data_IF_601535323065
#
_entry.id   IF_601535323065
#
_cell.length_a   1.000
_cell.length_b   1.000
_cell.length_c   1.000
_cell.angle_alpha   90.00
_cell.angle_beta   90.00
_cell.angle_gamma   90.00
#
_symmetry.space_group_name_H-M   'P 1'
#
loop_
_entity.id
_entity.type
_entity.pdbx_description
1 polymer ?
#
# COMPACT_ATOMS: atom_id res chain seq x y z
N UNK A 1 72.02 -43.83 -35.27
CA UNK A 1 71.77 -42.94 -35.06
C UNK A 1 70.62 -42.18 -35.65
N UNK A 2 69.24 -42.36 -35.49
CA UNK A 2 67.92 -42.10 -35.60
C UNK A 2 67.86 -41.03 -34.83
N UNK A 3 67.58 -40.15 -35.68
CA UNK A 3 66.72 -38.57 -35.18
C UNK A 3 65.55 -38.53 -35.38
N UNK A 4 64.52 -38.50 -34.20
CA UNK A 4 63.17 -38.56 -33.75
C UNK A 4 62.81 -37.16 -33.69
N UNK A 5 62.01 -36.56 -34.72
CA UNK A 5 61.50 -35.30 -34.71
C UNK A 5 60.13 -34.84 -34.26
N UNK A 6 60.24 -34.64 -32.90
CA UNK A 6 58.86 -34.22 -32.46
C UNK A 6 58.00 -33.20 -32.83
N UNK A 7 56.76 -33.38 -33.05
CA UNK A 7 55.72 -32.50 -33.78
C UNK A 7 55.10 -31.89 -32.51
N UNK A 8 55.29 -30.45 -32.70
CA UNK A 8 54.37 -29.86 -31.70
C UNK A 8 53.45 -29.37 -32.36
N UNK A 9 52.18 -30.02 -31.78
CA UNK A 9 50.74 -29.22 -32.40
C UNK A 9 50.26 -28.13 -31.39
N UNK A 10 50.57 -27.02 -32.22
CA UNK A 10 49.96 -25.65 -31.23
C UNK A 10 48.25 -25.55 -31.41
N UNK A 11 47.74 -26.37 -30.67
CA UNK A 11 46.04 -25.78 -30.35
C UNK A 11 45.70 -24.42 -30.35
N UNK A 12 45.38 -23.55 -31.21
CA UNK A 12 44.71 -22.57 -31.07
C UNK A 12 43.24 -22.81 -30.38
N UNK A 13 43.37 -21.96 -29.37
CA UNK A 13 41.67 -21.63 -28.42
C UNK A 13 41.33 -20.66 -29.19
N UNK A 14 40.91 -20.29 -30.06
CA UNK A 14 39.50 -19.68 -30.29
C UNK A 14 38.70 -19.31 -29.12
N UNK A 15 38.97 -18.21 -28.12
CA UNK A 15 37.69 -17.45 -27.22
C UNK A 15 36.47 -16.76 -28.61
N UNK A 16 35.92 -17.58 -28.56
CA UNK A 16 34.61 -16.76 -29.47
C UNK A 16 33.79 -16.09 -28.22
N UNK A 17 34.15 -14.76 -28.10
CA UNK A 17 33.52 -13.89 -27.60
C UNK A 17 32.05 -14.28 -27.81
N UNK A 18 30.79 -14.55 -27.69
CA UNK A 18 29.85 -14.55 -27.98
C UNK A 18 29.23 -12.95 -26.97
N UNK A 19 28.82 -11.99 -27.62
CA UNK A 19 27.97 -10.90 -27.27
C UNK A 19 26.83 -11.76 -26.51
N UNK A 20 26.48 -12.17 -25.52
CA UNK A 20 25.07 -12.29 -25.30
C UNK A 20 24.17 -10.97 -25.37
N UNK A 21 23.79 -10.73 -26.27
CA UNK A 21 22.57 -9.63 -26.27
C UNK A 21 21.55 -10.23 -25.40
N UNK A 22 21.33 -9.51 -24.10
CA UNK A 22 20.20 -9.57 -23.53
C UNK A 22 18.95 -9.51 -24.66
N UNK A 23 18.34 -10.89 -25.15
CA UNK A 23 16.88 -10.38 -25.52
C UNK A 23 15.77 -10.27 -24.52
N UNK A 24 15.12 -9.35 -24.54
CA UNK A 24 14.66 -8.71 -22.93
C UNK A 24 13.81 -9.35 -23.55
N UNK A 25 13.64 -11.19 -23.06
CA UNK A 25 11.88 -11.29 -22.64
C UNK A 25 11.78 -10.86 -21.50
N UNK A 26 10.66 -10.78 -21.80
CA UNK A 26 9.54 -9.84 -21.18
C UNK A 26 9.30 -11.10 -20.30
N UNK A 27 9.13 -11.06 -19.02
CA UNK A 27 8.46 -12.27 -18.57
C UNK A 27 7.26 -12.42 -18.94
N UNK A 28 6.68 -14.16 -19.41
CA UNK A 28 5.80 -14.65 -19.57
C UNK A 28 4.41 -14.55 -18.40
N UNK A 29 4.94 -14.53 -17.02
CA UNK A 29 3.98 -14.27 -16.02
C UNK A 29 4.52 -13.11 -15.18
N UNK A 30 3.49 -12.19 -14.85
CA UNK A 30 3.77 -11.05 -13.84
C UNK A 30 3.02 -11.84 -12.54
N UNK A 31 3.44 -11.25 -11.25
CA UNK A 31 3.19 -11.35 -10.23
C UNK A 31 2.61 -9.77 -9.84
N UNK A 32 1.30 -9.47 -9.54
CA UNK A 32 0.93 -7.83 -9.13
C UNK A 32 0.60 -8.26 -7.61
N UNK A 33 1.01 -7.34 -6.40
CA UNK A 33 0.42 -7.55 -5.48
C UNK A 33 -0.17 -5.95 -5.14
N UNK A 34 -1.51 -6.16 -4.78
CA UNK A 34 -2.11 -5.20 -4.18
C UNK A 34 -2.89 -5.65 -2.79
N UNK A 35 -4.07 -4.84 -2.80
CA UNK A 35 -4.94 -4.66 -1.30
C UNK A 35 -6.15 -5.18 -1.48
N UNK A 36 -6.43 -6.09 -2.71
CA UNK A 36 -7.75 -6.58 -3.18
C UNK A 36 -8.92 -5.72 -3.44
N UNK A 37 -9.89 -6.26 -3.31
CA UNK A 37 -11.33 -5.91 -3.82
C UNK A 37 -11.38 -4.83 -4.55
N UNK A 38 -12.09 -3.93 -4.32
CA UNK A 38 -12.86 -2.90 -5.31
C UNK A 38 -11.41 -2.02 -6.21
N UNK A 39 -10.67 -1.76 -5.20
CA UNK A 39 -9.77 -0.76 -5.49
C UNK A 39 -8.04 -2.04 -6.49
N UNK A 40 -8.21 -3.19 -6.37
CA UNK A 40 -7.70 -3.97 -7.17
C UNK A 40 -8.53 -4.38 -8.76
N UNK A 41 -9.42 -4.27 -8.52
CA UNK A 41 -10.39 -4.36 -9.58
C UNK A 41 -10.54 -3.23 -10.34
N UNK A 42 -10.20 -1.93 -9.80
CA UNK A 42 -9.83 -0.68 -10.52
C UNK A 42 -8.49 -0.60 -11.19
N UNK A 43 -7.52 -0.53 -10.72
CA UNK A 43 -6.22 -1.08 -11.20
C UNK A 43 -6.35 -2.80 -12.38
N UNK A 44 -6.82 -3.55 -12.43
CA UNK A 44 -6.97 -4.27 -13.39
C UNK A 44 -7.70 -3.87 -14.49
N UNK A 45 -8.84 -3.52 -14.52
CA UNK A 45 -9.47 -2.47 -15.45
C UNK A 45 -9.07 -0.99 -16.24
N UNK A 46 -8.36 -0.54 -15.38
CA UNK A 46 -7.39 1.13 -16.22
C UNK A 46 -6.51 0.63 -16.37
N UNK A 47 -5.36 -0.42 -16.49
CA UNK A 47 -4.02 -0.97 -16.76
C UNK A 47 -3.86 -2.22 -17.12
N UNK A 48 -3.95 -2.98 -15.88
CA UNK A 48 -3.30 -4.34 -16.39
C UNK A 48 -4.31 -5.12 -17.41
N UNK A 49 -5.30 -5.26 -17.59
CA UNK A 49 -6.01 -5.63 -18.99
C UNK A 49 -5.83 -5.23 -20.32
N UNK A 50 -5.85 -3.44 -20.23
CA UNK A 50 -5.34 -2.98 -21.77
C UNK A 50 -3.99 -3.36 -21.80
N UNK A 51 -2.49 -3.22 -20.89
CA UNK A 51 -1.72 -4.10 -20.57
C UNK A 51 -1.38 -5.58 -21.50
N UNK A 52 -2.17 -6.34 -20.63
CA UNK A 52 -1.93 -7.68 -21.45
C UNK A 52 -2.75 -7.73 -22.92
N UNK A 53 -3.93 -6.75 -23.24
CA UNK A 53 -4.20 -7.36 -24.70
C UNK A 53 -3.18 -6.10 -25.56
N UNK A 54 -2.60 -4.95 -25.50
CA UNK A 54 -1.20 -5.06 -26.13
C UNK A 54 0.38 -6.15 -25.59
N UNK A 55 0.36 -6.91 -24.97
CA UNK A 55 1.15 -7.71 -24.95
C UNK A 55 0.97 -9.01 -24.79
N UNK A 56 0.89 -9.59 -25.51
CA UNK A 56 0.33 -10.83 -26.57
C UNK A 56 1.34 -11.99 -25.99
N UNK A 57 0.89 -13.01 -24.83
CA UNK A 57 1.66 -13.78 -24.23
C UNK A 57 2.26 -13.63 -22.74
N UNK A 58 1.74 -12.29 -22.15
CA UNK A 58 2.07 -12.26 -20.86
C UNK A 58 0.91 -12.30 -20.10
N UNK A 59 1.02 -12.89 -18.94
CA UNK A 59 -0.27 -13.72 -17.73
C UNK A 59 -0.21 -12.30 -16.79
N UNK A 60 -0.96 -12.37 -16.33
CA UNK A 60 -0.70 -11.48 -14.86
C UNK A 60 -1.47 -11.72 -13.63
N UNK A 61 -1.07 -12.46 -12.45
CA UNK A 61 -1.17 -13.24 -10.95
C UNK A 61 -1.47 -12.54 -10.37
N UNK A 62 -2.73 -11.94 -9.59
CA UNK A 62 -2.67 -10.91 -8.24
C UNK A 62 -2.62 -11.96 -6.93
N UNK A 63 -1.23 -11.11 -5.71
CA UNK A 63 -1.52 -11.37 -4.60
C UNK A 63 -1.94 -10.35 -3.61
N UNK A 64 -2.59 -10.62 -3.08
CA UNK A 64 -3.23 -9.27 -2.54
C UNK A 64 -2.45 -9.55 -0.39
N UNK A 65 -1.32 -9.29 -0.77
CA UNK A 65 -0.45 -9.40 0.59
C UNK A 65 0.48 -7.63 0.61
N UNK A 66 -0.18 -6.66 0.41
CA UNK A 66 0.51 -5.39 0.38
C UNK A 66 0.63 -5.11 1.63
N UNK A 67 -0.28 -5.52 2.90
CA UNK A 67 -0.13 -5.02 3.79
C UNK A 67 1.24 -5.61 4.69
N UNK A 68 1.82 -6.62 4.33
CA UNK A 68 2.98 -7.82 4.69
C UNK A 68 4.23 -7.39 4.07
N UNK A 69 4.20 -6.56 2.67
CA UNK A 69 5.32 -6.45 1.70
C UNK A 69 6.26 -6.34 2.16
N UNK A 70 6.71 -5.89 3.03
CA UNK A 70 8.01 -5.56 3.56
C UNK A 70 8.66 -6.67 4.21
N UNK A 71 7.64 -7.16 4.99
CA UNK A 71 8.11 -8.49 5.54
C UNK A 71 8.43 -9.75 4.82
N UNK A 72 7.62 -9.94 3.49
CA UNK A 72 7.36 -10.55 2.43
C UNK A 72 8.76 -10.72 1.79
N UNK A 73 9.08 -9.39 1.33
CA UNK A 73 10.00 -8.88 0.67
C UNK A 73 11.55 -9.26 1.26
N UNK A 74 11.48 -9.13 2.84
CA UNK A 74 12.67 -9.12 2.96
C UNK A 74 12.79 -10.99 2.86
N UNK A 75 11.88 -11.49 3.70
CA UNK A 75 11.99 -13.37 3.34
C UNK A 75 12.24 -13.73 2.29
N UNK A 76 11.66 -13.13 1.17
CA UNK A 76 11.78 -13.64 0.02
C UNK A 76 13.46 -13.25 -0.33
N UNK A 77 14.11 -11.96 -0.22
CA UNK A 77 15.39 -11.83 -0.32
C UNK A 77 16.67 -12.88 0.20
N UNK A 78 15.54 -12.98 1.37
CA UNK A 78 17.11 -13.92 2.53
C UNK A 78 17.09 -15.07 1.81
N UNK A 79 15.86 -15.75 1.17
CA UNK A 79 15.49 -16.95 0.36
C UNK A 79 16.33 -16.84 -0.81
N UNK A 80 16.79 -16.10 -1.38
CA UNK A 80 17.15 -15.85 -2.58
C UNK A 80 16.06 -16.16 -3.82
N UNK A 81 14.58 -15.58 -3.16
CA UNK A 81 13.82 -16.68 -4.18
C UNK A 81 12.64 -15.11 -4.15
N UNK A 82 13.01 -14.25 -4.94
CA UNK A 82 11.63 -13.14 -5.06
C UNK A 82 10.74 -13.88 -6.00
N UNK A 83 9.58 -13.84 -5.54
CA UNK A 83 8.17 -14.04 -6.83
C UNK A 83 7.12 -12.90 -7.12
N UNK A 84 7.63 -11.75 -6.79
CA UNK A 84 6.29 -10.36 -7.07
C UNK A 84 7.29 -10.00 -8.06
N UNK A 85 6.65 -9.22 -8.86
CA UNK A 85 7.18 -7.87 -9.76
C UNK A 85 7.00 -6.68 -9.86
N UNK A 86 5.87 -6.79 -9.21
CA UNK A 86 5.24 -5.35 -8.78
C UNK A 86 4.60 -5.35 -7.45
N UNK A 87 4.64 -4.53 -6.91
CA UNK A 87 4.33 -4.29 -5.38
C UNK A 87 3.27 -2.90 -5.17
N UNK A 88 2.34 -3.04 -5.12
CA UNK A 88 1.45 -1.87 -4.50
C UNK A 88 1.87 -1.73 -3.19
N UNK A 89 2.22 -0.57 -2.66
CA UNK A 89 2.56 0.02 -1.21
C UNK A 89 2.23 1.17 -0.77
N UNK A 90 1.68 1.52 0.66
CA UNK A 90 2.05 2.64 1.22
C UNK A 90 3.33 3.50 0.81
N UNK A 91 3.46 5.17 0.60
CA UNK A 91 4.43 5.37 0.70
C UNK A 91 5.59 5.62 1.93
N UNK A 92 5.35 5.24 3.15
CA UNK A 92 6.52 4.81 4.32
C UNK A 92 6.52 3.51 3.65
N UNK A 93 6.58 2.51 3.17
CA UNK A 93 6.79 1.29 3.04
C UNK A 93 7.46 1.47 1.84
N UNK A 94 7.27 1.79 0.55
CA UNK A 94 7.79 2.42 -0.59
C UNK A 94 9.04 2.83 0.08
N UNK A 95 9.14 3.90 0.85
CA UNK A 95 10.47 5.10 1.37
C UNK A 95 11.42 3.76 2.30
N UNK A 96 11.23 2.67 2.49
CA UNK A 96 11.34 1.76 3.64
C UNK A 96 12.28 0.32 2.95
N UNK A 97 11.42 0.13 1.50
CA UNK A 97 11.59 -0.97 0.27
C UNK A 97 12.88 -0.42 -0.14
N UNK A 98 12.99 0.81 -0.76
CA UNK A 98 14.52 1.77 -1.43
C UNK A 98 15.19 1.93 -0.67
N UNK A 99 15.17 2.31 1.25
CA UNK A 99 16.39 1.99 1.60
C UNK A 99 16.81 0.62 2.21
N UNK A 100 16.57 -0.30 2.17
CA UNK A 100 16.34 -1.38 2.16
C UNK A 100 17.12 -2.42 1.14
N UNK A 101 17.07 -1.00 -0.01
CA UNK A 101 17.38 -2.42 -1.53
C UNK A 101 16.84 -3.68 -1.72
N UNK A 102 15.49 -3.48 -1.24
CA UNK A 102 14.37 -4.36 -1.79
C UNK A 102 13.45 -4.19 -2.84
N UNK A 103 13.56 -2.75 -3.20
CA UNK A 103 12.83 -2.56 -4.94
C UNK A 103 14.05 -1.65 -5.61
N UNK A 104 13.64 -2.06 -6.81
CA UNK A 104 14.64 -1.14 -8.09
C UNK A 104 14.48 -0.09 -7.70
N UNK A 105 15.22 0.61 -8.31
CA UNK A 105 15.98 2.30 -8.50
C UNK A 105 14.99 2.35 -10.20
N UNK A 106 14.19 3.19 -10.33
CA UNK A 106 13.27 3.84 -11.74
C UNK A 106 13.73 4.89 -11.62
N UNK A 107 13.77 5.51 -12.96
CA UNK A 107 14.21 6.83 -13.69
C UNK A 107 13.29 6.95 -13.92
N UNK A 108 12.53 8.37 -13.54
CA UNK A 108 10.47 8.34 -14.09
C UNK A 108 10.63 8.62 -15.56
N UNK A 109 11.74 9.11 -16.14
CA UNK A 109 11.92 9.82 -17.28
C UNK A 109 12.80 8.65 -18.59
N UNK A 110 13.66 8.21 -17.84
CA UNK A 110 14.27 7.10 -19.13
C UNK A 110 13.05 5.58 -18.85
N UNK A 111 12.28 5.52 -17.71
CA UNK A 111 11.71 3.90 -17.76
C UNK A 111 10.08 4.34 -17.77
N UNK A 112 9.48 5.45 -17.68
CA UNK A 112 8.43 5.30 -18.03
C UNK A 112 8.17 6.65 -19.26
N UNK A 113 7.08 6.07 -19.47
CA UNK A 113 6.39 7.29 -21.08
C UNK A 113 5.79 8.69 -20.41
N UNK A 114 6.07 9.58 -21.67
CA UNK A 114 5.91 10.59 -21.13
C UNK A 114 4.37 11.02 -20.66
N UNK A 115 3.94 11.85 -20.41
CA UNK A 115 1.88 12.19 -20.12
C UNK A 115 1.44 12.38 -21.62
N UNK A 116 0.40 12.16 -22.00
CA UNK A 116 -0.17 12.54 -23.39
C UNK A 116 -0.06 13.78 -24.14
N UNK A 117 -0.22 14.65 -23.19
CA UNK A 117 0.38 15.97 -23.55
C UNK A 117 2.02 16.54 -23.70
N UNK A 118 2.89 15.50 -24.11
CA UNK A 118 4.01 15.57 -23.83
C UNK A 118 4.87 15.58 -22.05
N UNK A 119 4.27 15.96 -21.37
CA UNK A 119 4.79 16.48 -20.16
C UNK A 119 6.01 15.03 -19.41
N UNK A 120 6.70 15.17 -18.73
CA UNK A 120 7.76 14.71 -18.40
C UNK A 120 7.43 13.63 -17.52
N UNK A 121 7.56 12.54 -17.15
CA UNK A 121 6.95 11.69 -15.85
C UNK A 121 7.40 12.20 -14.51
N UNK A 122 9.02 12.86 -14.63
CA UNK A 122 9.44 13.44 -13.36
C UNK A 122 8.32 14.91 -13.13
N UNK A 123 8.15 15.43 -14.22
CA UNK A 123 7.36 16.74 -13.92
C UNK A 123 6.36 16.46 -13.60
N UNK A 124 4.98 15.20 -14.32
CA UNK A 124 3.71 15.25 -14.09
C UNK A 124 3.54 14.33 -12.68
N UNK A 125 4.80 13.96 -12.52
CA UNK A 125 4.20 13.41 -10.97
C UNK A 125 4.84 14.02 -9.76
N UNK A 126 5.86 15.06 -10.18
CA UNK A 126 6.46 15.97 -9.21
C UNK A 126 6.80 15.49 -7.99
N UNK A 127 6.24 16.60 -6.91
CA UNK A 127 6.43 16.09 -5.18
C UNK A 127 5.91 14.44 -4.79
N UNK A 128 5.25 14.68 -5.59
CA UNK A 128 4.70 12.86 -4.97
C UNK A 128 5.75 11.74 -5.75
N UNK A 129 6.36 11.96 -6.26
CA UNK A 129 8.18 11.12 -6.14
C UNK A 129 8.47 11.20 -4.68
N UNK A 130 8.29 10.59 -4.28
CA UNK A 130 9.15 10.54 -2.70
C UNK A 130 10.18 9.79 -2.58
N UNK A 131 10.61 8.69 -3.54
CA UNK A 131 12.07 8.24 -3.33
C UNK A 131 12.08 7.20 -5.07
N UNK A 132 13.42 7.35 -4.79
CA UNK A 132 13.68 7.18 -6.19
C UNK A 132 13.57 5.45 -6.78
N UNK A 133 12.75 4.62 -6.00
CA UNK A 133 11.99 3.07 -6.33
C UNK A 133 10.57 3.27 -5.98
N UNK A 134 9.89 4.26 -6.51
CA UNK A 134 8.25 4.76 -6.22
C UNK A 134 7.78 5.31 -7.31
N UNK A 135 6.76 4.96 -7.93
CA UNK A 135 5.89 5.59 -9.08
C UNK A 135 4.87 6.17 -8.35
N UNK A 136 4.25 7.08 -7.89
CA UNK A 136 2.89 6.99 -7.11
C UNK A 136 1.37 6.86 -8.47
N UNK A 137 1.01 6.12 -7.49
CA UNK A 137 -0.26 5.67 -8.71
C UNK A 137 -1.69 5.97 -8.09
N UNK A 138 -2.15 6.25 -6.92
CA UNK A 138 -3.34 6.61 -6.64
C UNK A 138 -3.10 7.43 -5.49
N UNK A 139 -3.77 8.37 -4.73
CA UNK A 139 -4.10 9.60 -3.43
C UNK A 139 -5.49 9.45 -2.75
N UNK A 140 -5.46 9.10 -1.53
CA UNK A 140 -6.42 8.45 -0.64
C UNK A 140 -6.57 8.99 0.57
N UNK A 141 -7.70 9.22 1.24
CA UNK A 141 -7.90 8.81 2.57
C UNK A 141 -8.07 7.89 3.54
N UNK A 142 -7.33 7.62 4.65
CA UNK A 142 -8.04 7.51 5.64
C UNK A 142 -8.67 7.69 6.49
N UNK A 143 -10.06 7.43 6.94
CA UNK A 143 -11.07 8.42 7.42
C UNK A 143 -12.20 7.32 8.14
N UNK A 144 -13.34 7.91 8.57
CA UNK A 144 -14.42 7.10 9.37
C UNK A 144 -15.14 6.71 8.78
N UNK A 145 -16.36 5.70 8.75
CA UNK A 145 -17.45 5.03 8.25
C UNK A 145 -18.46 5.46 9.75
N UNK A 146 -19.59 5.44 9.47
CA UNK A 146 -20.52 5.48 10.74
C UNK A 146 -21.83 5.22 10.02
N UNK A 147 -22.53 4.47 10.93
CA UNK A 147 -24.06 4.13 10.78
C UNK A 147 -24.69 5.27 10.61
N UNK A 148 -25.69 5.88 9.97
CA UNK A 148 -26.72 6.61 9.95
C UNK A 148 -27.82 6.25 10.76
N UNK A 149 -28.20 5.40 11.36
CA UNK A 149 -29.28 4.26 11.98
C UNK A 149 -29.14 4.04 12.69
N UNK A 150 -27.63 4.15 13.60
CA UNK A 150 -27.17 3.58 14.71
C UNK A 150 -26.66 4.53 15.85
N UNK A 151 -26.13 5.66 15.14
CA UNK A 151 -25.62 6.74 15.63
C UNK A 151 -26.46 7.98 16.35
N UNK A 152 -27.80 7.79 16.33
CA UNK A 152 -28.62 8.05 16.76
C UNK A 152 -29.46 9.78 16.02
N UNK A 153 -29.85 10.78 16.58
CA UNK A 153 -30.43 12.07 16.02
C UNK A 153 -29.37 13.31 15.57
N UNK A 154 -27.91 12.63 15.88
CA UNK A 154 -26.54 13.71 15.53
C UNK A 154 -25.87 12.72 14.99
N UNK A 155 -25.41 13.23 13.66
CA UNK A 155 -24.21 12.56 12.94
C UNK A 155 -23.30 12.96 13.77
N UNK A 156 -21.69 12.07 14.37
CA UNK A 156 -20.69 12.78 14.37
C UNK A 156 -20.11 13.81 13.34
N UNK A 157 -19.30 14.49 14.01
CA UNK A 157 -18.13 15.44 13.52
C UNK A 157 -17.23 15.82 13.61
N UNK A 158 -16.88 15.13 14.84
CA UNK A 158 -15.35 14.80 15.42
C UNK A 158 -14.78 13.17 15.32
N UNK A 159 -13.84 13.34 14.71
CA UNK A 159 -12.69 12.18 14.87
C UNK A 159 -13.05 11.49 16.50
N UNK A 160 -13.14 12.35 17.54
CA UNK A 160 -13.06 12.15 18.99
C UNK A 160 -14.68 11.64 18.86
N UNK A 161 -15.68 11.44 18.65
CA UNK A 161 -16.72 10.74 18.61
C UNK A 161 -16.43 9.22 18.75
N UNK A 162 -15.35 8.74 17.99
CA UNK A 162 -14.72 7.19 18.15
C UNK A 162 -14.55 6.74 19.29
N UNK A 163 -13.68 7.97 20.24
CA UNK A 163 -13.65 7.61 21.69
C UNK A 163 -14.85 7.67 22.68
N UNK A 164 -15.61 8.14 22.42
CA UNK A 164 -17.19 8.61 22.93
C UNK A 164 -18.16 7.68 22.90
N UNK A 165 -17.72 6.16 23.65
CA UNK A 165 -18.67 5.07 23.74
C UNK A 165 -19.93 5.42 24.40
N UNK A 166 -20.33 6.40 25.17
CA UNK A 166 -21.40 7.14 25.60
C UNK A 166 -22.05 7.90 24.75
N UNK A 167 -22.09 8.72 24.46
CA UNK A 167 -22.78 9.35 23.07
C UNK A 167 -23.07 8.23 22.03
N UNK A 168 -21.90 7.70 21.36
CA UNK A 168 -22.05 6.48 20.26
C UNK A 168 -21.69 5.08 20.51
N UNK A 169 -22.77 4.64 21.45
CA UNK A 169 -22.96 3.43 21.87
C UNK A 169 -22.77 2.32 20.64
N UNK A 170 -21.56 1.23 21.28
CA UNK A 170 -21.29 -0.09 19.88
C UNK A 170 -19.93 0.08 19.72
N UNK A 171 -20.13 -1.31 18.94
CA UNK A 171 -18.39 -1.01 18.69
C UNK A 171 -17.56 -0.46 17.75
N UNK A 172 -16.46 -0.51 17.64
CA UNK A 172 -15.60 0.76 16.27
C UNK A 172 -14.86 -0.88 15.81
N UNK A 173 -14.78 -0.06 14.22
CA UNK A 173 -13.60 -1.52 13.41
C UNK A 173 -12.28 -0.09 13.67
N UNK A 174 -11.38 -0.71 13.77
CA UNK A 174 -10.06 -0.01 14.00
C UNK A 174 -8.60 -0.85 13.46
N UNK A 175 -7.76 -0.17 12.86
CA UNK A 175 -6.70 -0.97 12.06
C UNK A 175 -6.06 -1.83 13.10
N UNK A 176 -5.23 -3.23 12.76
CA UNK A 176 -4.33 -3.58 14.02
C UNK A 176 -3.21 -3.11 13.45
N UNK A 177 -2.67 -2.14 13.41
CA UNK A 177 -1.65 -1.39 12.80
C UNK A 177 -1.55 0.36 14.16
N UNK A 178 -0.26 0.63 14.45
CA UNK A 178 -0.14 1.97 15.33
C UNK A 178 -0.74 3.15 14.90
N UNK A 179 0.14 3.18 13.42
CA UNK A 179 -0.61 4.23 11.93
C UNK A 179 -1.67 4.76 12.17
N UNK A 180 -2.11 5.76 12.41
CA UNK A 180 -3.67 6.78 12.03
C UNK A 180 -4.15 6.64 13.54
N UNK A 181 -4.16 5.52 14.09
CA UNK A 181 -4.74 5.24 15.57
C UNK A 181 -4.10 5.99 16.61
N UNK A 182 -2.78 6.08 16.53
CA UNK A 182 -1.90 6.69 17.88
C UNK A 182 -2.42 8.72 17.44
N UNK A 183 -2.34 8.75 16.12
CA UNK A 183 -2.76 10.03 15.67
C UNK A 183 -3.77 10.38 16.39
N UNK A 184 -5.12 10.06 15.70
CA UNK A 184 -6.38 10.15 16.63
C UNK A 184 -5.98 10.06 18.02
N UNK A 185 -5.92 9.10 18.53
CA UNK A 185 -5.81 8.92 20.17
C UNK A 185 -5.22 10.37 20.99
N UNK A 186 -3.71 10.77 20.67
CA UNK A 186 -3.62 11.80 20.69
C UNK A 186 -4.18 13.25 20.41
N UNK A 187 -4.87 13.31 19.35
CA UNK A 187 -5.72 14.25 19.25
C UNK A 187 -6.96 14.17 20.16
N UNK A 188 -7.33 13.31 20.37
CA UNK A 188 -8.88 13.06 21.12
C UNK A 188 -8.42 12.99 22.55
N UNK A 189 -6.90 13.06 22.64
CA UNK A 189 -6.42 13.06 24.21
C UNK A 189 -5.85 14.64 25.11
N UNK A 190 -6.05 15.63 23.70
CA UNK A 190 -5.62 17.17 23.83
C UNK A 190 -4.69 17.57 23.06
N UNK A 191 -3.49 16.69 22.06
CA UNK A 191 -2.65 17.26 21.82
C UNK A 191 -3.13 18.00 20.94
N UNK A 192 -2.65 18.95 20.26
CA UNK A 192 -2.53 19.56 19.12
C UNK A 192 -2.25 19.26 17.98
N UNK A 193 -2.83 19.67 16.97
CA UNK A 193 -2.28 18.54 15.63
C UNK A 193 -1.10 19.13 15.20
N UNK A 194 -0.45 19.95 15.17
CA UNK A 194 1.11 20.17 15.05
C UNK A 194 1.69 19.88 15.62
N UNK A 195 1.86 19.56 17.45
CA UNK A 195 2.18 18.86 17.87
C UNK A 195 2.47 17.38 18.08
N UNK A 196 1.66 16.70 17.05
CA UNK A 196 1.00 15.14 17.40
C UNK A 196 2.32 13.96 16.94
N UNK A 197 3.63 14.53 15.89
CA UNK A 197 4.63 13.68 15.81
C UNK A 197 5.62 13.77 16.62
N UNK A 198 5.79 15.41 17.04
CA UNK A 198 7.03 15.74 18.55
C UNK A 198 6.33 14.80 19.06
N UNK A 199 5.12 14.54 20.25
CA UNK A 199 4.90 13.96 21.22
C UNK A 199 5.33 12.09 21.17
N UNK A 200 4.68 11.79 19.63
CA UNK A 200 5.14 10.66 19.21
C UNK A 200 6.29 10.10 19.25
N UNK A 201 7.45 10.97 19.27
CA UNK A 201 8.64 10.67 18.98
C UNK A 201 9.16 10.21 20.25
N UNK A 202 8.43 10.67 21.40
CA UNK A 202 8.50 10.13 22.44
C UNK A 202 8.08 8.94 22.99
N UNK A 203 8.91 7.90 24.24
CA UNK A 203 8.01 6.98 24.89
C UNK A 203 6.74 7.12 26.13
N UNK A 204 6.78 8.61 26.28
CA UNK A 204 5.67 8.94 27.03
C UNK A 204 4.41 9.07 26.57
N UNK A 205 4.53 9.90 25.01
CA UNK A 205 3.51 9.96 24.01
C UNK A 205 2.87 9.06 23.28
N UNK A 206 4.18 8.01 23.38
CA UNK A 206 3.20 6.68 22.56
C UNK A 206 2.91 6.52 23.84
N UNK A 207 3.01 6.31 25.04
CA UNK A 207 2.05 5.52 26.09
C UNK A 207 0.79 6.49 26.08
N UNK A 208 0.75 7.43 26.24
CA UNK A 208 0.20 8.70 25.97
C UNK A 208 -1.08 8.25 24.76
N UNK A 209 -0.97 7.91 24.16
CA UNK A 209 -1.40 7.31 22.94
C UNK A 209 -2.32 5.93 22.80
N UNK A 210 -1.63 5.17 23.20
CA UNK A 210 -1.85 3.65 23.83
C UNK A 210 -3.06 3.89 25.30
N UNK A 211 -2.67 4.28 26.14
CA UNK A 211 -3.49 4.68 27.26
C UNK A 211 -5.04 5.58 27.36
N UNK A 212 -5.25 5.95 25.78
CA UNK A 212 -6.01 6.55 24.89
C UNK A 212 -6.72 5.69 24.28
N UNK A 213 -6.45 4.74 23.71
CA UNK A 213 -6.91 3.67 22.96
C UNK A 213 -7.35 2.60 24.32
N UNK A 214 -6.78 2.00 25.48
CA UNK A 214 -7.05 1.30 25.72
C UNK A 214 -8.47 1.69 26.64
N UNK A 215 -9.03 2.80 25.91
CA UNK A 215 -10.30 3.35 27.10
C UNK A 215 -11.50 2.98 26.39
N UNK A 216 -11.25 2.11 24.95
CA UNK A 216 -12.19 1.80 24.09
C UNK A 216 -11.66 0.29 23.80
N UNK A 217 -11.00 -0.07 24.05
CA UNK A 217 -10.16 -1.59 23.47
C UNK A 217 -11.35 -2.66 24.04
N UNK A 218 -12.14 -2.65 24.86
CA UNK A 218 -13.00 -3.95 24.65
C UNK A 218 -14.06 -3.91 23.44
N UNK A 219 -14.18 -2.32 23.24
CA UNK A 219 -15.26 -2.16 22.08
C UNK A 219 -14.69 -2.46 20.86
N UNK A 220 -13.16 -2.84 20.38
CA UNK A 220 -12.87 -2.50 18.99
C UNK A 220 -13.11 -4.03 18.29
N UNK A 221 -13.28 -4.39 17.55
CA UNK A 221 -12.87 -5.21 16.65
C UNK A 221 -11.74 -4.30 15.34
N UNK A 222 -10.50 -5.38 15.63
CA UNK A 222 -9.47 -5.21 15.13
C UNK A 222 -9.29 -5.35 13.42
N UNK A 223 -9.51 -5.07 12.81
CA UNK A 223 -9.64 -5.44 11.35
C UNK A 223 -7.59 -5.69 10.71
N UNK A 224 -7.48 -6.69 9.50
CA UNK A 224 -6.39 -6.12 8.97
C UNK A 224 -6.48 -6.47 7.77
N UNK A 225 -7.77 -6.48 6.79
CA UNK A 225 -7.59 -6.34 5.53
C UNK A 225 -8.77 -5.15 5.32
N UNK A 226 -8.31 -3.70 4.40
CA UNK A 226 -9.40 -2.79 4.29
C UNK A 226 -10.73 -2.93 4.05
N UNK A 227 -11.08 -4.36 3.01
CA UNK A 227 -12.55 -4.55 2.89
C UNK A 227 -13.13 -5.30 4.37
N UNK A 228 -12.81 -5.00 5.73
CA UNK A 228 -13.16 -5.54 6.60
C UNK A 228 -14.41 -4.41 7.02
N UNK A 229 -14.17 -2.99 7.02
CA UNK A 229 -14.90 -2.31 7.99
C UNK A 229 -16.12 -1.98 7.30
N UNK A 230 -16.00 -1.77 5.58
CA UNK A 230 -17.13 -1.59 4.65
C UNK A 230 -18.06 -2.55 5.00
N UNK A 231 -17.84 -3.76 5.37
CA UNK A 231 -18.90 -4.95 5.75
C UNK A 231 -19.32 -5.33 7.08
N UNK A 232 -18.34 -4.97 8.37
CA UNK A 232 -18.72 -4.74 9.41
C UNK A 232 -19.78 -3.18 9.80
N UNK A 233 -19.74 -2.38 9.10
CA UNK A 233 -20.29 -1.24 8.79
C UNK A 233 -21.67 -2.04 8.22
N UNK A 234 -21.99 -2.27 7.04
CA UNK A 234 -23.14 -2.54 6.24
C UNK A 234 -23.63 -4.02 7.16
N UNK A 235 -23.35 -4.93 8.18
CA UNK A 235 -23.66 -5.74 8.78
C UNK A 235 -24.21 -5.19 10.21
N UNK A 236 -24.15 -3.46 10.51
CA UNK A 236 -24.02 -3.20 11.80
C UNK A 236 -23.54 -3.68 12.84
N UNK A 237 -22.27 -4.35 12.56
CA UNK A 237 -21.79 -5.14 14.06
C UNK A 237 -20.55 -4.17 14.20
N UNK A 238 -20.80 -2.74 13.80
CA UNK A 238 -19.61 -1.68 14.47
C UNK A 238 -20.76 -0.43 14.08
N UNK A 239 -20.55 0.35 14.62
CA UNK A 239 -21.29 1.95 14.65
C UNK A 239 -20.61 3.03 14.28
N UNK A 240 -19.10 2.60 14.02
CA UNK A 240 -17.86 3.57 13.65
C UNK A 240 -16.92 2.28 13.30
N UNK A 241 -16.02 3.26 12.08
CA UNK A 241 -14.78 2.22 11.77
C UNK A 241 -14.26 3.07 10.88
N UNK A 242 -12.68 2.97 10.85
CA UNK A 242 -11.38 3.50 9.91
C UNK A 242 -11.47 2.55 8.67
N UNK A 243 -11.11 3.30 7.82
CA UNK A 243 -11.21 2.90 6.23
C UNK A 243 -10.77 3.46 4.88
N UNK A 244 -11.10 3.32 4.18
CA UNK A 244 -10.05 4.15 3.08
C UNK A 244 -11.59 4.66 2.25
N UNK A 245 -10.87 6.08 2.35
CA UNK A 245 -12.73 6.93 1.61
C UNK A 245 -13.31 5.97 0.13
N UNK A 246 -12.31 5.50 -0.63
CA UNK A 246 -13.05 4.98 -2.03
C UNK A 246 -13.82 3.83 -1.56
N UNK A 247 -13.38 2.74 -0.35
CA UNK A 247 -14.06 1.96 -0.09
C UNK A 247 -15.69 1.91 0.64
N UNK A 248 -15.45 3.05 0.88
CA UNK A 248 -16.88 3.61 1.84
C UNK A 248 -17.60 4.23 0.69
N UNK A 249 -17.15 5.32 -0.11
CA UNK A 249 -18.16 5.55 -1.39
C UNK A 249 -18.52 4.22 -2.22
N UNK A 250 -17.83 3.29 -1.89
CA UNK A 250 -18.33 1.76 -3.11
C UNK A 250 -19.60 1.35 -2.04
N UNK A 251 -19.37 1.67 -0.76
CA UNK A 251 -20.56 1.07 -0.20
C UNK A 251 -21.48 2.06 -0.09
N UNK A 252 -21.43 3.04 0.10
CA UNK A 252 -22.81 4.04 0.03
C UNK A 252 -23.52 4.92 -1.12
N UNK A 253 -22.27 4.34 -2.21
CA UNK A 253 -23.06 5.16 -3.68
C UNK A 253 -23.82 4.22 -4.26
N UNK A 254 -22.53 2.62 -4.64
CA UNK A 254 -23.11 1.24 -5.18
C UNK A 254 -23.63 0.08 -4.58
N UNK A 255 -23.69 0.15 -3.15
CA UNK A 255 -24.78 -0.60 -1.97
C UNK A 255 -25.29 0.07 -1.40
N UNK A 256 -26.24 1.38 -1.89
CA UNK A 256 -26.95 1.90 -0.94
C UNK A 256 -26.69 1.61 0.68
N UNK A 257 -25.57 1.60 1.39
CA UNK A 257 -25.89 1.31 3.17
C UNK A 257 -25.91 2.41 3.29
N UNK A 258 -26.37 2.65 4.90
CA UNK A 258 -26.94 3.65 5.74
C UNK A 258 -25.69 3.76 6.28
N UNK A 259 -24.77 4.16 5.46
CA UNK A 259 -22.86 4.96 6.02
C UNK A 259 -22.91 6.49 5.56
N UNK A 260 -22.59 7.24 6.86
CA UNK A 260 -21.78 8.51 6.23
C UNK A 260 -20.44 8.16 6.87
N UNK A 261 -19.61 9.16 5.91
CA UNK A 261 -18.53 9.46 5.92
C UNK A 261 -18.41 10.66 6.92
N UNK A 262 -17.08 9.98 8.40
CA UNK A 262 -16.49 11.65 9.27
C UNK A 262 -14.75 11.64 8.59
N UNK A 263 -15.11 13.35 7.81
CA UNK A 263 -13.56 13.79 7.24
C UNK A 263 -12.88 14.39 8.20
N UNK A 264 -13.24 14.29 9.52
CA UNK A 264 -12.54 14.83 10.44
C UNK A 264 -11.09 14.35 10.51
N UNK A 265 -9.87 15.29 10.94
CA UNK A 265 -9.09 14.35 10.96
C UNK A 265 -8.39 13.20 10.16
N UNK A 266 -8.78 13.02 8.65
CA UNK A 266 -8.64 12.46 7.73
C UNK A 266 -7.10 12.76 7.76
N UNK A 267 -6.44 11.41 7.39
CA UNK A 267 -5.19 11.22 6.75
C UNK A 267 -5.05 11.10 5.57
N UNK A 268 -4.41 11.65 4.60
CA UNK A 268 -4.22 11.66 3.33
C UNK A 268 -2.65 11.30 2.98
N UNK A 269 -2.71 10.06 2.11
CA UNK A 269 -1.46 8.98 1.74
C UNK A 269 -1.11 8.97 0.04
#
# INVERSE_FOLDING_TARGET
MKLTKTLMVTTALTVASGTAFADGHMASDMTLVSWGGAYQSSQQNAYVAPYLEMNEGVTAVWDESSAEAVAKLRAMNEAGNVTWDVVDVVAADAIRLCDEGLALEIDPDEDLAAAPDGTSASDDFGDLLVSDCFIPQIVYSTTFGYRTDLVGDTAPTSVCAVFDTDAYPGKRALEKRPINNMEWALLCDGVAKDDVYDVLSTAEGQQQALDKLDTIKDDVIWWSAGADTPQLLADGEVVMGSTYNGRLFAAIEEQDQPIGMLWDAQVFD
#
